data_IF_660172774086
#
_entry.id   IF_660172774086
#
_cell.length_a   1.000
_cell.length_b   1.000
_cell.length_c   1.000
_cell.angle_alpha   90.00
_cell.angle_beta   90.00
_cell.angle_gamma   90.00
#
_symmetry.space_group_name_H-M   'P 1'
#
loop_
_entity.id
_entity.type
_entity.pdbx_description
1 polymer ?
#
# COMPACT_ATOMS: atom_id res chain seq x y z
N UNK A 1 39.85 10.79 20.16
CA UNK A 1 39.17 10.18 20.25
C UNK A 1 38.10 9.50 19.34
N UNK A 2 37.83 8.13 19.41
CA UNK A 2 36.74 7.46 18.14
C UNK A 2 35.40 7.97 19.03
N UNK A 3 34.66 8.46 18.70
CA UNK A 3 33.48 8.63 19.12
C UNK A 3 32.54 7.40 19.29
N UNK A 4 32.05 6.37 20.76
CA UNK A 4 31.63 5.66 21.08
C UNK A 4 30.67 6.09 21.88
N UNK A 5 29.30 5.56 21.27
CA UNK A 5 27.98 5.74 21.64
C UNK A 5 27.17 4.38 22.45
N UNK A 6 27.77 3.48 22.08
CA UNK A 6 27.35 1.84 23.05
C UNK A 6 28.63 0.89 22.76
N UNK A 7 28.66 0.27 23.91
CA UNK A 7 29.13 -0.96 23.66
C UNK A 7 28.65 -2.44 24.18
N UNK A 8 28.78 -3.77 24.41
CA UNK A 8 27.93 -4.49 25.00
C UNK A 8 28.37 -4.88 26.47
N UNK A 9 26.94 -4.80 26.69
CA UNK A 9 26.71 -5.31 28.22
C UNK A 9 27.56 -6.66 28.91
N UNK A 10 28.23 -7.19 28.51
CA UNK A 10 28.73 -8.78 28.65
C UNK A 10 27.16 -9.94 28.42
N UNK A 11 26.13 -9.56 28.82
CA UNK A 11 24.95 -10.28 28.65
C UNK A 11 25.11 -11.19 27.10
N UNK A 12 25.05 -12.29 26.62
CA UNK A 12 24.45 -12.88 25.73
C UNK A 12 23.84 -13.73 25.73
N UNK A 13 22.58 -14.04 23.96
CA UNK A 13 21.23 -14.92 24.02
C UNK A 13 22.13 -15.98 22.79
N UNK A 14 21.42 -17.02 22.59
CA UNK A 14 21.54 -17.96 21.72
C UNK A 14 20.31 -18.14 20.95
N UNK A 15 20.40 -17.11 20.08
CA UNK A 15 19.15 -16.68 18.69
C UNK A 15 18.95 -17.69 17.35
N UNK A 16 18.18 -18.91 17.19
CA UNK A 16 18.37 -19.26 15.74
C UNK A 16 19.75 -19.37 15.07
N UNK A 17 20.79 -20.23 16.33
CA UNK A 17 21.62 -20.90 16.12
C UNK A 17 22.74 -19.74 16.15
N UNK A 18 22.77 -18.20 16.56
CA UNK A 18 23.41 -17.65 16.69
C UNK A 18 23.63 -16.61 17.91
N UNK A 19 24.97 -16.46 18.34
CA UNK A 19 25.24 -15.57 19.64
C UNK A 19 24.83 -13.71 19.28
N UNK A 20 24.23 -13.50 19.67
CA UNK A 20 23.55 -12.15 20.45
C UNK A 20 24.36 -11.73 21.16
N UNK A 21 24.43 -10.23 21.40
CA UNK A 21 25.40 -8.98 22.03
C UNK A 21 24.21 -8.44 22.73
N UNK A 22 23.94 -8.12 24.27
CA UNK A 22 22.98 -7.07 24.46
C UNK A 22 24.21 -5.82 24.54
N UNK A 23 23.55 -4.66 23.79
CA UNK A 23 24.07 -3.73 24.25
C UNK A 23 23.95 -2.52 25.36
N UNK A 24 24.56 -1.82 25.84
CA UNK A 24 24.33 -1.08 26.63
C UNK A 24 25.02 0.50 25.98
N UNK A 25 24.26 1.70 26.57
CA UNK A 25 24.76 3.10 26.15
C UNK A 25 25.70 3.71 27.06
N UNK A 26 27.19 3.97 26.98
CA UNK A 26 28.15 4.44 27.36
C UNK A 26 28.40 5.60 27.41
N UNK A 27 27.59 6.92 26.91
CA UNK A 27 27.31 8.45 27.09
C UNK A 27 26.20 8.34 26.96
N UNK A 28 25.47 9.70 27.57
CA UNK A 28 24.22 10.39 26.58
C UNK A 28 24.05 11.28 25.83
N UNK A 29 23.16 10.61 24.92
CA UNK A 29 22.74 11.06 23.34
C UNK A 29 21.16 11.09 23.38
N UNK A 30 20.85 11.82 22.43
CA UNK A 30 19.11 11.58 21.98
C UNK A 30 19.64 10.90 21.42
N UNK A 31 18.54 9.54 21.17
CA UNK A 31 17.32 9.38 19.43
C UNK A 31 16.20 9.72 19.74
N UNK A 32 15.44 9.71 18.70
CA UNK A 32 14.04 10.35 18.09
C UNK A 32 12.80 9.84 19.38
N UNK A 33 13.60 8.82 19.91
CA UNK A 33 12.46 8.60 20.56
C UNK A 33 12.73 9.27 22.32
N UNK A 34 13.60 9.93 22.58
CA UNK A 34 14.13 10.60 23.83
C UNK A 34 15.25 10.54 24.33
N UNK A 35 15.64 11.16 25.61
CA UNK A 35 17.04 10.66 25.82
C UNK A 35 17.57 9.01 26.16
N UNK A 36 18.60 8.79 26.06
CA UNK A 36 19.12 7.47 26.50
C UNK A 36 20.72 7.89 27.45
N UNK A 37 20.22 7.61 28.43
CA UNK A 37 21.80 7.61 29.13
C UNK A 37 22.64 6.84 29.45
N UNK A 38 23.71 7.28 29.95
CA UNK A 38 24.92 6.15 30.23
C UNK A 38 24.58 5.08 31.12
N UNK A 39 24.62 4.10 30.68
CA UNK A 39 23.82 2.46 31.70
C UNK A 39 22.64 2.42 31.12
N UNK A 40 22.32 3.29 29.73
CA UNK A 40 20.73 2.82 29.67
C UNK A 40 21.42 1.18 29.01
N UNK A 41 20.59 -0.02 29.67
CA UNK A 41 20.59 -1.19 28.46
C UNK A 41 19.61 -1.61 27.41
N UNK A 42 19.83 -1.82 26.18
CA UNK A 42 19.01 -1.90 25.17
C UNK A 42 18.78 -3.55 24.79
N UNK A 43 18.50 -2.97 23.73
CA UNK A 43 18.16 -4.80 22.52
C UNK A 43 19.66 -5.74 22.56
N UNK A 44 19.50 -6.60 21.08
CA UNK A 44 20.56 -7.28 21.01
C UNK A 44 21.12 -6.90 19.64
N UNK A 45 22.23 -7.39 19.51
CA UNK A 45 22.84 -7.29 18.00
C UNK A 45 24.17 -8.54 18.16
N UNK A 46 23.87 -8.91 16.74
CA UNK A 46 25.13 -9.96 16.47
C UNK A 46 26.63 -9.39 16.67
N UNK A 47 26.42 -8.10 15.91
CA UNK A 47 27.86 -7.13 15.97
C UNK A 47 27.75 -6.04 15.99
N UNK A 48 28.78 -5.46 16.66
CA UNK A 48 28.97 -3.87 16.83
C UNK A 48 28.38 -3.31 15.27
N UNK A 49 28.57 -3.97 14.30
CA UNK A 49 28.45 -3.45 12.56
C UNK A 49 26.73 -3.18 12.45
N UNK A 50 25.87 -4.11 13.07
CA UNK A 50 24.31 -3.71 13.58
C UNK A 50 23.64 -2.91 13.51
N UNK A 51 24.62 -1.77 14.34
CA UNK A 51 23.98 -0.44 15.27
C UNK A 51 25.29 0.41 14.82
N UNK A 52 24.65 1.80 14.40
CA UNK A 52 25.41 2.45 13.99
C UNK A 52 26.24 3.31 14.80
N UNK A 53 27.41 3.85 15.39
CA UNK A 53 27.71 4.72 16.64
C UNK A 53 28.13 6.09 16.08
N UNK A 54 27.09 6.57 15.10
CA UNK A 54 26.91 8.25 14.98
C UNK A 54 25.26 7.84 14.64
N UNK A 55 24.71 9.41 14.82
CA UNK A 55 23.47 9.86 14.87
C UNK A 55 23.06 8.65 16.27
N UNK A 56 21.19 9.54 16.86
CA UNK A 56 20.41 9.07 17.25
C UNK A 56 19.74 7.43 17.25
N UNK A 57 20.04 6.73 16.43
CA UNK A 57 19.68 5.28 16.40
C UNK A 57 20.04 4.66 17.28
N UNK A 58 19.29 3.58 17.89
CA UNK A 58 19.16 2.89 18.81
C UNK A 58 18.06 1.58 18.90
N UNK A 59 18.63 0.66 19.49
CA UNK A 59 17.97 -1.04 19.28
C UNK A 59 17.55 -0.57 20.81
N UNK A 60 16.32 -1.03 21.22
CA UNK A 60 15.48 -0.85 23.05
C UNK A 60 15.05 -2.54 22.78
N UNK A 61 14.56 -2.66 24.47
CA UNK A 61 13.72 -3.45 24.35
C UNK A 61 14.42 -4.79 24.09
N UNK A 62 13.59 -6.34 23.57
CA UNK A 62 13.96 -7.08 23.46
C UNK A 62 14.22 -7.19 21.67
N UNK A 63 14.41 -6.19 21.06
CA UNK A 63 14.84 -6.00 19.40
C UNK A 63 15.57 -6.75 19.22
N UNK A 64 16.06 -7.45 18.07
CA UNK A 64 17.23 -8.30 17.60
C UNK A 64 17.73 -7.58 16.57
N UNK A 65 19.06 -7.16 16.39
CA UNK A 65 19.26 -7.04 15.01
C UNK A 65 20.57 -8.18 14.45
N UNK A 66 20.65 -8.90 13.62
CA UNK A 66 21.49 -9.66 13.40
C UNK A 66 21.61 -10.05 11.49
N UNK A 67 23.14 -10.74 11.13
CA UNK A 67 23.50 -10.74 9.93
C UNK A 67 23.75 -9.60 9.89
N UNK A 68 23.72 -8.94 8.58
CA UNK A 68 23.78 -7.65 7.78
C UNK A 68 22.77 -6.91 7.88
N UNK A 69 22.31 -6.81 8.81
CA UNK A 69 21.33 -5.77 9.14
C UNK A 69 22.22 -4.71 9.61
N UNK A 70 21.38 -3.00 9.56
CA UNK A 70 22.34 -1.99 9.58
C UNK A 70 20.93 -1.05 10.55
N UNK A 71 21.02 -0.67 11.20
CA UNK A 71 20.35 0.37 11.88
C UNK A 71 21.26 1.16 12.12
N UNK A 72 20.36 2.93 11.61
CA UNK A 72 21.73 4.07 11.42
C UNK A 72 20.92 5.30 11.62
N UNK A 73 21.56 6.55 11.39
CA UNK A 73 21.18 7.79 11.71
C UNK A 73 20.18 7.87 12.68
N UNK A 74 19.08 8.34 12.74
CA UNK A 74 18.43 8.34 13.85
C UNK A 74 17.23 7.22 14.17
N UNK A 75 16.86 6.24 13.66
CA UNK A 75 16.14 5.29 13.37
C UNK A 75 16.16 4.53 14.80
N UNK A 76 15.07 4.21 15.24
CA UNK A 76 14.86 3.45 17.08
C UNK A 76 14.20 1.91 15.97
N UNK A 77 14.52 1.19 16.85
CA UNK A 77 14.15 -0.16 16.64
C UNK A 77 13.87 -0.85 18.12
N UNK A 78 12.74 -1.11 18.68
CA UNK A 78 12.31 -1.65 20.02
C UNK A 78 11.04 -2.64 19.97
N UNK A 79 10.98 -2.89 20.88
CA UNK A 79 10.11 -4.07 21.61
C UNK A 79 10.38 -5.34 21.08
N UNK A 80 9.80 -6.22 20.75
CA UNK A 80 10.04 -7.34 20.16
C UNK A 80 10.46 -7.43 18.41
N UNK A 81 10.76 -6.64 18.45
CA UNK A 81 11.39 -6.42 16.50
C UNK A 81 12.56 -7.41 16.06
N UNK A 82 12.28 -8.10 14.76
CA UNK A 82 14.04 -8.67 14.64
C UNK A 82 13.72 -8.26 13.29
N UNK A 83 15.01 -7.94 13.27
CA UNK A 83 15.97 -7.35 11.54
C UNK A 83 17.15 -8.13 11.69
N UNK A 84 16.97 -9.17 10.28
CA UNK A 84 17.77 -9.69 9.52
C UNK A 84 17.68 -9.85 8.18
N UNK A 85 19.09 -10.92 7.40
CA UNK A 85 19.65 -10.85 6.48
C UNK A 85 20.47 -9.21 5.98
N UNK A 86 20.07 -8.66 5.08
CA UNK A 86 20.82 -7.31 4.80
C UNK A 86 19.46 -6.61 4.89
N UNK A 87 18.56 -6.17 5.96
CA UNK A 87 18.06 -5.20 6.25
C UNK A 87 18.31 -4.00 6.41
N UNK A 88 18.01 -2.53 5.85
CA UNK A 88 18.23 -1.47 6.14
C UNK A 88 17.79 -0.78 6.88
N UNK A 89 17.46 -0.16 8.10
CA UNK A 89 16.94 0.93 9.20
C UNK A 89 17.27 1.91 9.03
N UNK A 90 17.26 3.29 8.39
CA UNK A 90 17.60 4.73 8.88
C UNK A 90 16.47 5.61 8.80
N UNK A 91 17.13 7.21 8.66
CA UNK A 91 16.40 8.30 9.12
C UNK A 91 15.58 8.24 10.11
N UNK A 92 14.36 8.98 10.38
CA UNK A 92 13.94 8.74 11.68
C UNK A 92 12.97 7.50 11.92
N UNK A 93 13.23 6.64 11.13
CA UNK A 93 11.84 5.38 11.11
C UNK A 93 11.83 4.63 12.67
N UNK A 94 11.17 4.32 12.59
CA UNK A 94 10.62 3.85 13.51
C UNK A 94 10.20 2.21 13.62
N UNK A 95 10.61 0.97 14.19
CA UNK A 95 10.19 -0.50 13.95
C UNK A 95 9.96 -0.82 15.38
N UNK A 96 8.92 -1.17 15.42
CA UNK A 96 8.35 -1.60 17.50
C UNK A 96 7.31 -3.10 17.05
N UNK A 97 6.31 -3.65 18.00
CA UNK A 97 6.06 -4.78 17.95
C UNK A 97 6.80 -5.90 17.91
N UNK A 98 6.04 -6.50 17.30
CA UNK A 98 6.52 -8.33 16.34
C UNK A 98 6.86 -8.31 15.06
N UNK A 99 7.30 -7.05 14.82
CA UNK A 99 7.98 -6.48 13.58
C UNK A 99 8.93 -7.79 13.11
N UNK A 100 8.81 -8.01 11.50
CA UNK A 100 9.99 -8.78 11.93
C UNK A 100 9.87 -8.79 10.42
N UNK A 101 11.43 -7.71 9.63
CA UNK A 101 12.10 -7.35 8.67
C UNK A 101 13.24 -8.27 8.36
N UNK A 102 13.18 -8.85 6.94
CA UNK A 102 14.21 -9.83 6.49
C UNK A 102 14.51 -9.58 4.94
N UNK A 103 15.49 -10.36 4.34
CA UNK A 103 15.76 -10.20 2.89
C UNK A 103 15.52 -9.28 2.08
N UNK A 104 16.73 -8.12 2.45
CA UNK A 104 16.97 -7.27 1.99
C UNK A 104 15.72 -5.51 2.06
N UNK A 105 14.77 -5.89 3.19
CA UNK A 105 13.70 -4.77 3.39
C UNK A 105 14.69 -4.18 3.92
N UNK A 106 14.11 -2.78 3.82
CA UNK A 106 13.97 -1.36 3.89
C UNK A 106 13.15 0.01 4.48
N UNK A 107 13.35 0.34 5.44
CA UNK A 107 12.60 1.02 6.16
C UNK A 107 13.46 2.61 6.24
N UNK A 108 12.89 3.56 5.92
CA UNK A 108 13.41 4.95 6.01
C UNK A 108 12.57 6.11 6.40
N UNK A 109 13.12 7.07 5.84
CA UNK A 109 12.15 8.66 6.54
C UNK A 109 12.27 8.62 8.03
N UNK A 110 10.64 9.28 7.93
CA UNK A 110 10.05 9.16 9.27
C UNK A 110 9.11 7.97 8.90
N UNK A 111 9.02 6.90 8.63
CA UNK A 111 7.92 5.80 8.39
C UNK A 111 7.84 5.24 9.74
N UNK A 112 6.86 4.28 9.81
CA UNK A 112 6.81 3.92 11.59
C UNK A 112 5.75 2.41 11.19
N UNK A 113 6.49 1.58 12.01
CA UNK A 113 6.13 0.06 11.30
C UNK A 113 6.05 -0.78 13.07
N UNK A 114 5.06 -1.14 13.39
CA UNK A 114 4.46 -1.70 14.22
C UNK A 114 3.21 -2.58 14.72
N UNK A 115 2.95 -3.60 15.44
CA UNK A 115 2.12 -5.10 15.44
C UNK A 115 3.08 -6.13 14.71
N UNK A 116 2.14 -6.63 14.10
CA UNK A 116 2.95 -8.19 13.64
C UNK A 116 3.19 -8.59 12.20
N UNK A 117 4.19 -7.52 12.06
CA UNK A 117 4.21 -6.66 10.42
C UNK A 117 5.52 -7.54 9.87
N UNK A 118 5.17 -8.28 8.54
CA UNK A 118 6.22 -9.05 8.11
C UNK A 118 6.73 -8.15 6.99
N UNK A 119 8.15 -7.57 6.50
CA UNK A 119 8.60 -6.80 5.77
C UNK A 119 9.95 -7.69 5.18
N UNK A 120 9.69 -8.09 3.75
CA UNK A 120 10.79 -9.01 3.02
C UNK A 120 10.71 -8.90 1.69
N UNK A 121 11.74 -9.60 1.01
CA UNK A 121 12.11 -9.39 -0.31
C UNK A 121 12.03 -8.35 -0.92
N UNK A 122 12.72 -7.47 -0.50
CA UNK A 122 13.01 -6.40 -1.31
C UNK A 122 11.74 -5.08 -0.82
N UNK A 123 11.04 -5.19 0.05
CA UNK A 123 10.31 -4.43 0.36
C UNK A 123 10.73 -2.96 0.82
N UNK A 124 9.98 -2.18 0.39
CA UNK A 124 10.57 -0.34 0.26
C UNK A 124 8.89 0.48 1.39
N UNK A 125 9.90 1.18 2.31
CA UNK A 125 8.76 1.52 3.38
C UNK A 125 9.36 3.10 3.82
N UNK A 126 8.62 4.18 3.15
CA UNK A 126 9.47 5.32 3.10
C UNK A 126 8.77 6.69 3.68
N UNK A 127 9.35 7.54 3.76
CA UNK A 127 8.19 8.66 3.84
C UNK A 127 7.63 8.93 5.24
N UNK A 128 6.15 9.04 5.58
CA UNK A 128 5.64 9.24 6.58
C UNK A 128 4.62 8.00 7.30
N UNK A 129 5.04 6.79 6.09
CA UNK A 129 3.92 5.82 5.76
C UNK A 129 3.94 5.27 7.09
N UNK A 130 2.67 4.95 7.26
CA UNK A 130 2.41 3.98 8.72
C UNK A 130 2.16 3.06 8.88
N UNK A 131 2.23 1.48 9.15
CA UNK A 131 2.13 0.17 8.87
C UNK A 131 1.73 -0.61 10.43
N UNK A 132 0.32 -0.63 10.50
CA UNK A 132 -0.02 -1.70 11.55
C UNK A 132 -0.26 -3.06 11.51
N UNK A 133 -0.74 -3.41 12.72
CA UNK A 133 -2.18 -4.95 12.74
C UNK A 133 -0.87 -6.06 11.83
N UNK A 134 -1.59 -6.72 11.28
CA UNK A 134 -1.12 -8.08 10.67
C UNK A 134 -0.56 -7.80 9.52
N UNK A 135 0.09 -6.61 8.87
CA UNK A 135 0.11 -6.43 7.41
C UNK A 135 1.55 -7.53 6.95
N UNK A 136 1.66 -7.94 5.88
CA UNK A 136 2.47 -8.56 5.17
C UNK A 136 3.25 -7.47 3.91
N UNK A 137 4.09 -7.24 3.85
CA UNK A 137 4.88 -6.67 2.28
C UNK A 137 5.87 -7.07 1.99
N UNK A 138 5.88 -7.72 0.81
CA UNK A 138 6.93 -8.23 0.27
C UNK A 138 7.17 -8.27 -1.29
N UNK A 139 8.38 -8.80 -2.06
CA UNK A 139 8.37 -8.93 -3.34
C UNK A 139 8.76 -7.20 -4.15
N UNK A 140 9.43 -6.56 -3.87
CA UNK A 140 9.46 -5.00 -4.29
C UNK A 140 8.28 -4.13 -4.28
N UNK A 141 7.42 -4.49 -2.89
CA UNK A 141 6.42 -3.52 -3.06
C UNK A 141 7.10 -2.18 -2.19
N UNK A 142 6.32 -0.89 -2.19
CA UNK A 142 6.47 0.31 -2.03
C UNK A 142 5.37 0.66 -1.35
N UNK A 143 5.99 1.38 -0.25
CA UNK A 143 4.84 2.12 0.87
C UNK A 143 5.86 3.47 1.23
N UNK A 144 5.31 4.16 0.63
CA UNK A 144 5.63 5.60 0.99
C UNK A 144 5.14 7.05 1.11
N UNK A 145 4.82 8.38 1.02
CA UNK A 145 4.15 9.68 1.46
C UNK A 145 3.64 9.03 2.91
N UNK A 146 2.49 9.58 2.89
CA UNK A 146 1.46 8.93 3.97
C UNK A 146 0.78 8.17 4.20
N UNK A 147 0.90 6.86 3.22
CA UNK A 147 0.18 6.14 3.05
C UNK A 147 -0.08 5.20 4.84
N UNK A 148 -1.47 4.57 5.16
CA UNK A 148 -1.68 3.99 6.06
C UNK A 148 -2.12 2.55 5.83
N UNK A 149 -1.72 1.49 6.63
CA UNK A 149 -1.69 0.32 6.60
C UNK A 149 -2.15 -0.17 7.98
N UNK A 150 -3.46 -1.27 8.08
CA UNK A 150 -3.33 -1.92 9.62
C UNK A 150 -4.64 -2.88 8.66
N UNK A 151 -4.67 -4.08 9.79
CA UNK A 151 -5.16 -5.27 9.69
C UNK A 151 -4.26 -6.08 9.07
N UNK A 152 -4.86 -7.25 8.68
CA UNK A 152 -4.21 -8.16 7.56
C UNK A 152 -3.74 -8.08 6.01
N UNK A 153 -3.53 -6.78 6.05
CA UNK A 153 -3.17 -6.64 4.44
C UNK A 153 -2.00 -7.13 3.73
N UNK A 154 -2.09 -7.15 2.51
CA UNK A 154 -0.96 -7.86 2.11
C UNK A 154 -0.65 -7.23 0.95
N UNK A 155 0.76 -6.10 0.61
CA UNK A 155 1.23 -5.96 -0.67
C UNK A 155 2.42 -6.44 -0.87
N UNK A 156 2.46 -6.98 -1.96
CA UNK A 156 3.29 -6.98 -2.82
C UNK A 156 3.49 -7.45 -4.39
N UNK A 157 4.47 -7.80 -4.62
CA UNK A 157 4.98 -7.81 -6.74
C UNK A 157 5.92 -6.10 -6.25
N UNK A 158 5.52 -5.77 -7.46
CA UNK A 158 5.69 -4.16 -7.71
C UNK A 158 4.89 -3.21 -7.46
N UNK A 159 3.90 -3.54 -6.54
CA UNK A 159 2.62 -2.51 -5.86
C UNK A 159 3.03 -1.46 -5.04
N UNK A 160 2.97 -0.11 -5.39
CA UNK A 160 3.33 0.96 -5.14
C UNK A 160 1.59 1.61 -4.20
N UNK A 161 2.15 2.18 -3.32
CA UNK A 161 0.55 3.01 -2.39
C UNK A 161 1.69 3.95 -1.58
N UNK A 162 1.11 4.99 -2.11
CA UNK A 162 1.26 6.52 -2.08
C UNK A 162 0.39 7.13 -1.70
N UNK A 163 0.47 8.54 -1.56
CA UNK A 163 -0.66 10.04 -1.16
C UNK A 163 -0.66 9.35 0.55
N UNK A 164 -2.08 9.65 0.91
CA UNK A 164 -2.38 9.38 1.78
C UNK A 164 -3.85 8.22 1.56
N UNK A 165 -2.81 6.61 0.76
CA UNK A 165 -3.83 5.54 0.83
C UNK A 165 -4.49 4.88 1.96
N UNK A 166 -5.09 4.97 2.32
CA UNK A 166 -5.53 3.80 3.23
C UNK A 166 -5.79 2.27 3.08
N UNK A 167 -5.24 1.22 3.52
CA UNK A 167 -5.10 0.15 3.70
C UNK A 167 -5.69 -0.66 4.88
N UNK A 168 -6.90 -1.64 4.69
CA UNK A 168 -7.61 -2.25 6.04
C UNK A 168 -7.95 -3.46 5.81
N UNK A 169 -8.37 -4.36 6.61
CA UNK A 169 -8.77 -5.42 7.22
C UNK A 169 -7.85 -6.61 6.21
N UNK A 170 -8.46 -7.32 5.39
CA UNK A 170 -7.76 -8.47 4.42
C UNK A 170 -7.66 -8.26 2.81
N UNK A 171 -7.45 -6.38 2.97
CA UNK A 171 -7.11 -6.14 1.38
C UNK A 171 -5.52 -6.74 1.03
N UNK A 172 -5.43 -7.09 -0.94
CA UNK A 172 -4.56 -7.37 -1.34
C UNK A 172 -4.46 -6.56 -2.63
N UNK A 173 -2.93 -6.28 -2.38
CA UNK A 173 -2.56 -5.18 -3.53
C UNK A 173 -1.23 -5.84 -4.17
N UNK A 174 -1.23 -6.03 -5.26
CA UNK A 174 -0.29 -7.23 -5.74
C UNK A 174 0.25 -6.81 -7.56
N UNK A 175 0.78 -7.34 -8.62
CA UNK A 175 0.82 -7.02 -9.51
C UNK A 175 1.74 -5.86 -9.87
N UNK A 176 1.63 -4.51 -10.73
CA UNK A 176 2.33 -3.70 -10.91
C UNK A 176 1.57 -2.48 -10.66
N UNK A 177 0.67 -2.79 -9.66
CA UNK A 177 -0.46 -1.90 -8.96
C UNK A 177 0.26 -0.37 -8.68
N UNK A 178 -0.61 0.33 -8.63
CA UNK A 178 -0.50 2.35 -8.04
C UNK A 178 -2.09 2.33 -7.26
N UNK A 179 -1.28 2.47 -6.06
CA UNK A 179 -2.94 3.62 -5.12
C UNK A 179 -2.19 4.46 -4.82
N UNK A 180 -2.82 5.60 -4.76
CA UNK A 180 -2.36 7.20 -5.27
C UNK A 180 -4.10 7.47 -3.71
N UNK A 181 -3.40 9.45 -3.69
CA UNK A 181 -4.52 10.46 -3.29
C UNK A 181 -5.01 9.69 -1.98
N UNK A 182 -6.22 9.41 -1.82
CA UNK A 182 -7.15 9.52 -0.55
C UNK A 182 -7.44 7.79 -0.81
N UNK A 183 -7.30 7.21 -1.80
CA UNK A 183 -7.74 5.75 -1.90
C UNK A 183 -8.34 5.01 -0.37
N UNK A 184 -8.89 4.23 -0.62
CA UNK A 184 -9.60 3.42 0.98
C UNK A 184 -9.84 1.96 0.30
N UNK A 185 -9.05 1.12 0.75
CA UNK A 185 -9.13 -0.40 -0.07
C UNK A 185 -9.40 -0.72 1.37
N UNK A 186 -10.42 -1.64 1.38
CA UNK A 186 -10.70 -2.55 2.68
C UNK A 186 -11.56 -3.73 2.62
N UNK A 187 -11.44 -4.73 3.27
CA UNK A 187 -12.47 -5.95 3.55
C UNK A 187 -12.10 -7.10 2.84
N UNK A 188 -12.34 -7.19 1.63
CA UNK A 188 -11.34 -8.47 0.64
C UNK A 188 -11.08 -8.10 -0.46
N UNK A 189 -10.84 -6.82 -0.87
CA UNK A 189 -10.79 -6.68 -2.22
C UNK A 189 -9.26 -6.78 -2.56
N UNK A 190 -9.15 -6.90 -3.90
CA UNK A 190 -8.18 -7.51 -4.35
C UNK A 190 -7.63 -6.59 -5.79
N UNK A 191 -6.69 -5.82 -5.58
CA UNK A 191 -5.92 -5.01 -7.09
C UNK A 191 -5.26 -5.94 -7.35
N UNK A 192 -4.70 -6.11 -8.50
CA UNK A 192 -3.81 -6.41 -9.13
C UNK A 192 -3.43 -6.06 -10.72
N UNK A 193 -2.21 -6.58 -11.46
CA UNK A 193 -2.20 -6.03 -12.89
C UNK A 193 -1.04 -4.98 -12.63
N UNK A 194 -1.46 -3.63 -13.48
CA UNK A 194 -1.76 -2.53 -13.61
C UNK A 194 -2.41 -1.82 -13.37
N UNK A 195 -3.31 -1.82 -12.54
CA UNK A 195 -4.63 -1.21 -11.95
C UNK A 195 -3.67 0.51 -11.53
N UNK A 196 -4.55 1.38 -11.90
CA UNK A 196 -4.12 2.98 -11.06
C UNK A 196 -5.26 3.18 -10.35
N UNK A 197 -5.26 3.82 -9.04
CA UNK A 197 -6.28 3.83 -8.25
C UNK A 197 -5.57 5.01 -7.91
N UNK A 198 -6.26 6.70 -8.43
CA UNK A 198 -5.53 8.01 -7.57
C UNK A 198 -7.02 9.24 -7.33
N UNK A 199 -7.46 9.54 -5.76
CA UNK A 199 -8.25 10.38 -6.04
C UNK A 199 -8.74 9.92 -4.50
N UNK A 200 -9.94 10.11 -4.30
CA UNK A 200 -10.62 10.00 -3.03
C UNK A 200 -11.83 8.90 -3.17
N UNK A 201 -10.84 7.45 -3.66
CA UNK A 201 -11.89 6.24 -4.54
C UNK A 201 -12.01 5.23 -2.94
N UNK A 202 -13.01 4.19 -2.87
CA UNK A 202 -13.34 3.10 -1.81
C UNK A 202 -13.22 2.03 -2.76
N UNK A 203 -13.11 1.19 -2.35
CA UNK A 203 -12.75 -0.17 -2.70
C UNK A 203 -12.79 -1.06 -1.56
N UNK A 204 -13.90 -1.82 -2.09
CA UNK A 204 -14.34 -2.51 -0.56
C UNK A 204 -15.05 -3.59 -0.70
N UNK A 205 -15.26 -4.69 0.62
CA UNK A 205 -16.10 -6.38 0.36
C UNK A 205 -15.13 -7.32 -0.91
N UNK A 206 -15.66 -7.84 -1.74
CA UNK A 206 -14.95 -8.62 -2.55
C UNK A 206 -14.52 -8.32 -3.53
N UNK A 207 -14.51 -6.91 -4.09
CA UNK A 207 -14.33 -5.98 -5.03
C UNK A 207 -12.80 -6.14 -6.18
N UNK A 208 -13.03 -6.43 -6.84
CA UNK A 208 -11.40 -6.96 -7.63
C UNK A 208 -11.54 -5.81 -8.92
N UNK A 209 -9.80 -5.65 -8.56
CA UNK A 209 -9.76 -4.88 -9.36
C UNK A 209 -8.39 -4.83 -10.65
N UNK A 210 -8.34 -4.99 -11.61
CA UNK A 210 -6.59 -5.95 -12.74
C UNK A 210 -6.73 -5.42 -14.10
N UNK A 211 -5.89 -5.76 -14.72
CA UNK A 211 -5.62 -5.26 -15.69
C UNK A 211 -4.93 -4.00 -15.78
N UNK A 212 -5.32 -2.88 -16.50
CA UNK A 212 -4.74 -1.69 -16.80
C UNK A 212 -6.07 -0.67 -16.65
N UNK A 213 -7.02 -1.07 -15.43
CA UNK A 213 -8.31 -0.47 -15.16
C UNK A 213 -7.18 0.76 -14.29
N UNK A 214 -8.01 2.38 -14.76
CA UNK A 214 -8.24 3.05 -13.80
C UNK A 214 -9.47 4.08 -12.86
N UNK A 215 -8.99 3.96 -11.46
CA UNK A 215 -10.25 4.35 -10.81
C UNK A 215 -9.62 5.51 -10.97
N UNK A 216 -10.61 7.04 -10.55
CA UNK A 216 -9.85 8.24 -10.33
C UNK A 216 -11.25 8.82 -9.38
N UNK A 217 -10.92 10.09 -9.14
CA UNK A 217 -11.81 11.19 -8.58
C UNK A 217 -12.28 10.50 -6.94
N UNK A 218 -13.85 10.40 -7.30
CA UNK A 218 -14.89 9.83 -6.19
C UNK A 218 -15.23 8.33 -6.25
N UNK A 219 -14.43 7.62 -6.89
CA UNK A 219 -15.16 6.34 -7.13
C UNK A 219 -15.18 5.73 -6.40
N UNK A 220 -16.22 4.65 -6.28
CA UNK A 220 -16.39 4.01 -5.34
C UNK A 220 -16.77 2.41 -6.40
N UNK A 221 -16.24 1.07 -5.64
CA UNK A 221 -16.24 -0.50 -6.43
C UNK A 221 -16.23 -1.32 -4.98
N UNK A 222 -17.31 -1.89 -4.72
CA UNK A 222 -18.07 -2.77 -3.45
C UNK A 222 -18.84 -3.81 -3.95
N UNK A 223 -19.03 -4.38 -2.94
CA UNK A 223 -19.70 -6.07 -3.20
C UNK A 223 -18.77 -7.17 -4.23
N UNK A 224 -19.35 -7.43 -4.68
CA UNK A 224 -18.35 -7.97 -5.55
C UNK A 224 -18.17 -7.97 -7.23
N UNK A 225 -18.11 -6.57 -7.36
CA UNK A 225 -17.66 -5.35 -8.36
C UNK A 225 -16.45 -6.12 -8.86
N UNK A 226 -16.57 -6.47 -10.50
CA UNK A 226 -14.84 -6.48 -10.93
C UNK A 226 -14.94 -5.41 -12.20
N UNK A 227 -13.80 -4.76 -12.16
CA UNK A 227 -13.43 -3.80 -12.77
C UNK A 227 -11.66 -4.67 -13.06
N UNK A 228 -11.98 -4.53 -14.99
CA UNK A 228 -10.50 -5.04 -15.65
C UNK A 228 -10.81 -4.72 -16.73
N UNK A 229 -9.33 -5.22 -17.27
CA UNK A 229 -8.73 -4.49 -18.74
C UNK A 229 -8.61 -3.33 -18.73
N UNK A 230 -9.14 -2.41 -19.38
CA UNK A 230 -7.97 -0.92 -19.66
C UNK A 230 -9.52 -0.32 -19.00
N UNK A 231 -10.56 -0.67 -18.41
CA UNK A 231 -11.82 0.13 -17.47
C UNK A 231 -10.97 1.39 -16.82
N UNK A 232 -12.05 2.57 -17.34
CA UNK A 232 -11.86 3.78 -16.23
C UNK A 232 -12.93 3.75 -15.72
N UNK A 233 -13.30 4.31 -14.33
CA UNK A 233 -13.66 4.80 -13.54
C UNK A 233 -13.56 5.83 -12.95
N UNK A 234 -14.24 7.06 -13.56
CA UNK A 234 -13.55 8.97 -13.13
C UNK A 234 -14.81 9.61 -12.40
N UNK A 235 -15.03 10.41 -11.48
CA UNK A 235 -16.41 11.12 -11.08
C UNK A 235 -17.03 10.01 -9.77
N UNK A 236 -17.75 10.31 -9.46
CA UNK A 236 -18.33 9.63 -8.41
C UNK A 236 -19.41 8.18 -8.44
N UNK A 237 -18.79 7.99 -9.75
CA UNK A 237 -18.73 5.97 -9.90
C UNK A 237 -19.16 5.17 -8.77
N UNK A 238 -20.23 4.53 -8.95
CA UNK A 238 -20.31 3.12 -7.67
C UNK A 238 -20.70 1.85 -8.37
N UNK A 239 -19.79 0.96 -8.76
CA UNK A 239 -20.20 -0.37 -9.34
C UNK A 239 -20.05 -1.07 -8.10
N UNK A 240 -21.40 -1.66 -8.30
CA UNK A 240 -21.67 -2.90 -6.93
C UNK A 240 -22.43 -3.73 -7.47
N UNK A 241 -21.94 -4.81 -7.88
CA UNK A 241 -22.48 -5.99 -8.45
C UNK A 241 -23.59 -6.73 -7.91
N UNK A 242 -24.91 -7.08 -8.41
CA UNK A 242 -24.82 -8.55 -9.33
C UNK A 242 -25.98 -8.54 -10.35
N UNK A 243 -25.32 -8.47 -11.72
CA UNK A 243 -24.16 -8.85 -12.44
C UNK A 243 -23.26 -7.90 -12.61
N UNK A 244 -22.44 -7.04 -12.03
CA UNK A 244 -21.78 -5.68 -12.76
C UNK A 244 -19.90 -6.50 -12.98
N UNK A 245 -19.65 -7.20 -14.01
CA UNK A 245 -18.73 -7.07 -14.36
C UNK A 245 -18.41 -5.88 -15.45
N UNK A 246 -17.65 -4.81 -14.67
CA UNK A 246 -16.78 -3.72 -15.88
C UNK A 246 -15.41 -4.60 -16.14
N UNK A 247 -15.56 -5.74 -17.71
CA UNK A 247 -14.36 -6.39 -17.99
C UNK A 247 -14.28 -6.03 -19.39
N UNK A 248 -13.57 -6.26 -19.53
CA UNK A 248 -13.34 -6.27 -21.20
C UNK A 248 -14.08 -5.26 -22.35
N UNK A 249 -14.17 -3.64 -21.72
CA UNK A 249 -15.28 -3.00 -22.44
C UNK A 249 -14.07 -2.50 -23.34
N UNK A 250 -14.36 -2.56 -25.02
CA UNK A 250 -13.54 -2.58 -26.21
C UNK A 250 -13.76 -0.98 -26.54
N UNK A 251 -13.96 0.16 -25.37
CA UNK A 251 -14.29 1.45 -25.51
C UNK A 251 -13.86 1.75 -24.02
N UNK A 252 -13.35 3.11 -24.19
CA UNK A 252 -12.81 3.90 -22.80
C UNK A 252 -14.36 4.24 -22.43
N UNK A 253 -14.90 4.20 -20.87
CA UNK A 253 -16.15 4.95 -20.90
C UNK A 253 -16.05 5.67 -19.44
N UNK A 254 -16.30 6.95 -19.71
CA UNK A 254 -16.42 8.30 -19.04
C UNK A 254 -17.77 8.67 -18.30
N UNK A 255 -18.39 8.52 -17.59
CA UNK A 255 -18.86 9.26 -16.87
C UNK A 255 -18.81 10.54 -15.83
N UNK A 256 -19.68 11.54 -16.80
CA UNK A 256 -19.61 13.08 -15.96
C UNK A 256 -20.78 13.31 -15.47
N UNK A 257 -20.70 14.82 -14.55
CA UNK A 257 -22.16 15.31 -13.89
C UNK A 257 -23.19 16.08 -15.37
N UNK A 258 -22.21 16.23 -16.81
CA UNK A 258 -22.71 16.45 -18.09
C UNK A 258 -23.25 15.44 -18.89
N UNK A 259 -22.26 14.53 -19.20
CA UNK A 259 -22.45 13.82 -20.44
C UNK A 259 -21.86 12.42 -19.97
N UNK A 260 -21.61 11.45 -20.98
CA UNK A 260 -21.09 9.80 -21.15
C UNK A 260 -20.53 10.55 -22.14
N UNK A 261 -19.28 9.87 -22.47
CA UNK A 261 -17.99 9.51 -23.39
C UNK A 261 -18.21 8.35 -23.05
N UNK A 262 -18.10 7.61 -24.56
CA UNK A 262 -17.50 6.39 -25.02
C UNK A 262 -16.64 6.45 -26.20
N UNK A 263 -15.21 5.67 -25.86
CA UNK A 263 -14.24 5.88 -26.78
C UNK A 263 -14.22 7.67 -27.33
N UNK A 264 -14.56 8.05 -28.75
CA UNK A 264 -13.98 8.84 -29.31
C UNK A 264 -15.98 10.43 -28.69
N UNK A 265 -16.99 9.32 -28.75
CA UNK A 265 -18.81 9.72 -28.84
C UNK A 265 -18.84 10.67 -27.70
N UNK A 266 -19.04 11.39 -27.44
CA UNK A 266 -19.75 12.20 -26.10
C UNK A 266 -20.64 12.16 -26.38
N UNK A 267 -22.23 12.35 -25.59
CA UNK A 267 -23.59 12.30 -25.26
C UNK A 267 -23.86 12.60 -24.25
N UNK A 268 -25.05 13.07 -24.05
CA UNK A 268 -25.99 13.37 -22.86
C UNK A 268 -26.44 11.93 -22.38
N UNK A 269 -26.72 11.72 -21.53
CA UNK A 269 -27.20 10.69 -20.84
C UNK A 269 -28.80 10.17 -21.79
N UNK A 270 -29.95 11.30 -21.68
CA UNK A 270 -30.68 11.00 -22.68
C UNK A 270 -30.78 10.61 -24.02
N UNK A 271 -29.44 11.32 -24.42
CA UNK A 271 -29.03 10.95 -26.26
C UNK A 271 -28.59 9.38 -25.91
N UNK A 272 -27.89 8.63 -24.79
CA UNK A 272 -27.22 7.63 -24.68
C UNK A 272 -28.32 6.53 -24.98
N UNK A 273 -29.74 7.14 -23.95
CA UNK A 273 -30.68 5.95 -23.43
C UNK A 273 -31.55 5.57 -24.57
N UNK A 274 -31.52 6.60 -25.88
CA UNK A 274 -31.97 6.03 -27.34
C UNK A 274 -31.63 5.57 -28.10
N UNK A 275 -30.05 5.34 -28.26
CA UNK A 275 -29.36 4.97 -29.29
C UNK A 275 -29.40 3.40 -28.71
N UNK A 276 -29.68 2.94 -30.27
CA UNK A 276 -30.02 1.02 -30.43
C UNK A 276 -28.87 0.68 -30.97
N UNK A 277 -29.04 -1.06 -30.61
CA UNK A 277 -27.11 -1.49 -30.81
C UNK A 277 -26.87 -1.41 -32.09
N UNK A 278 -27.98 -1.02 -33.22
CA UNK A 278 -27.43 -1.00 -34.22
C UNK A 278 -26.58 0.42 -34.58
N UNK A 279 -27.31 1.68 -34.35
CA UNK A 279 -27.10 2.88 -33.97
C UNK A 279 -25.04 3.52 -33.59
N UNK A 280 -25.50 2.49 -32.48
CA UNK A 280 -23.87 2.14 -31.65
C UNK A 280 -22.71 1.28 -32.77
N UNK A 281 -23.28 0.64 -33.28
CA UNK A 281 -22.29 -0.08 -34.13
C UNK A 281 -21.99 0.95 -35.66
N UNK A 282 -22.89 1.91 -35.66
CA UNK A 282 -22.23 3.04 -36.16
C UNK A 282 -21.59 3.74 -36.33
N UNK A 283 -21.93 4.29 -34.81
CA UNK A 283 -21.06 5.58 -34.22
C UNK A 283 -19.43 5.17 -33.83
N UNK A 284 -19.70 3.96 -33.35
CA UNK A 284 -18.31 3.28 -32.71
C UNK A 284 -17.93 1.99 -33.41
N UNK A 285 -17.24 2.13 -35.07
CA UNK A 285 -17.23 0.86 -35.60
C UNK A 285 -15.72 -0.10 -35.20
N UNK A 286 -16.27 -1.36 -34.91
CA UNK A 286 -15.40 -2.10 -34.67
C UNK A 286 -15.85 -3.44 -34.19
N UNK A 287 -15.04 -4.24 -34.33
CA UNK A 287 -15.73 -5.68 -34.31
C UNK A 287 -16.53 -6.18 -32.68
N UNK A 288 -17.53 -6.29 -32.74
CA UNK A 288 -18.69 -6.74 -31.99
C UNK A 288 -18.92 -5.04 -30.89
N UNK A 289 -19.17 -4.08 -31.49
CA UNK A 289 -19.55 -2.97 -30.77
C UNK A 289 -21.36 -2.72 -30.21
N UNK A 290 -21.67 -3.46 -30.89
CA UNK A 290 -23.36 -3.33 -31.00
C UNK A 290 -24.08 -4.54 -29.97
N UNK A 291 -23.29 -5.80 -29.99
CA UNK A 291 -23.26 -6.62 -29.25
C UNK A 291 -22.83 -6.15 -27.47
N UNK A 292 -21.51 -5.31 -27.45
CA UNK A 292 -21.32 -4.53 -25.96
C UNK A 292 -22.46 -3.79 -26.26
N UNK A 293 -23.05 -2.83 -27.22
CA UNK A 293 -23.79 -2.23 -26.21
C UNK A 293 -25.20 -2.68 -25.75
N UNK A 294 -25.53 -3.71 -26.59
CA UNK A 294 -26.67 -4.53 -26.03
C UNK A 294 -26.34 -5.44 -24.38
N UNK A 295 -24.92 -5.46 -24.50
CA UNK A 295 -25.18 -6.33 -22.72
C UNK A 295 -24.60 -5.20 -21.63
N UNK A 296 -24.42 -4.23 -21.94
CA UNK A 296 -23.74 -3.08 -21.22
C UNK A 296 -24.66 -1.57 -21.06
N UNK A 297 -25.65 -1.35 -21.98
CA UNK A 297 -26.01 -0.09 -22.45
C UNK A 297 -26.82 -0.05 -21.09
N UNK A 298 -27.73 -0.85 -20.20
CA UNK A 298 -28.57 -0.76 -18.90
C UNK A 298 -27.48 -0.34 -17.81
N UNK A 299 -26.40 -0.84 -17.95
CA UNK A 299 -25.49 -0.69 -17.09
C UNK A 299 -25.10 0.83 -16.75
N UNK A 300 -24.47 1.01 -17.92
CA UNK A 300 -23.70 2.36 -18.51
C UNK A 300 -24.81 3.37 -17.77
N UNK A 301 -25.98 3.45 -18.61
CA UNK A 301 -27.20 4.24 -17.93
C UNK A 301 -27.36 4.34 -16.86
N UNK A 302 -27.67 3.19 -15.82
CA UNK A 302 -27.87 2.97 -14.45
C UNK A 302 -27.17 3.83 -13.76
N UNK A 303 -25.43 3.60 -14.04
CA UNK A 303 -24.53 4.22 -13.54
C UNK A 303 -24.04 5.78 -13.71
N UNK A 304 -24.85 6.46 -15.01
CA UNK A 304 -24.95 7.59 -14.96
C UNK A 304 -26.28 8.28 -14.43
N UNK A 305 -27.12 7.39 -13.81
CA UNK A 305 -28.35 8.30 -13.39
C UNK A 305 -28.33 7.89 -11.80
N UNK A 306 -26.89 7.19 -11.31
CA UNK A 306 -27.41 7.58 -9.48
C UNK A 306 -26.17 8.59 -9.90
N UNK A 307 -24.80 8.62 -10.86
CA UNK A 307 -24.11 9.75 -10.65
C UNK A 307 -24.80 11.17 -10.31
N UNK A 308 -25.79 11.24 -11.83
CA UNK A 308 -26.71 12.56 -11.91
C UNK A 308 -27.62 12.92 -11.09
N UNK A 309 -28.10 12.19 -10.24
CA UNK A 309 -29.49 12.14 -9.75
C UNK A 309 -28.84 12.54 -7.84
N UNK A 310 -27.69 12.62 -7.35
CA UNK A 310 -27.16 13.03 -6.14
C UNK A 310 -26.81 14.42 -6.20
N UNK A 311 -27.05 14.79 -7.01
CA UNK A 311 -26.85 16.55 -6.59
C UNK A 311 -28.20 17.18 -7.26
N UNK A 312 -29.38 17.07 -7.04
CA UNK A 312 -30.74 17.53 -6.83
C UNK A 312 -31.09 17.79 -5.71
#
# INVERSE_FOLDING_TARGET
>A
MSFQKFDYSGRTLRYRGKLLHQIVAVEDFMSSQGPIRAGCVGGWVETSRNLSQQGGCWIADQAIAMDKSLICEDAYVGHNAVLQDYVKVHGEAVVLGHSHLMKFAQVQGCARVDGEVLVTNYAEIMDYASIFGRAHIYGYATIKDQAKIDGEVHVYEHAVVGGKARLTDHARIHGDSEIQGFASVKDFADIEGHAALEGEIEVADHAKISGYAKIADHACAKGNAIVCGNAILAGNVTASSSPDQIANLPFLITITDAHIQIADEIHTLEEWQVISADEFDDLLPGEHAGHFWESYKTFIIAQAHQHMHVRR
#
